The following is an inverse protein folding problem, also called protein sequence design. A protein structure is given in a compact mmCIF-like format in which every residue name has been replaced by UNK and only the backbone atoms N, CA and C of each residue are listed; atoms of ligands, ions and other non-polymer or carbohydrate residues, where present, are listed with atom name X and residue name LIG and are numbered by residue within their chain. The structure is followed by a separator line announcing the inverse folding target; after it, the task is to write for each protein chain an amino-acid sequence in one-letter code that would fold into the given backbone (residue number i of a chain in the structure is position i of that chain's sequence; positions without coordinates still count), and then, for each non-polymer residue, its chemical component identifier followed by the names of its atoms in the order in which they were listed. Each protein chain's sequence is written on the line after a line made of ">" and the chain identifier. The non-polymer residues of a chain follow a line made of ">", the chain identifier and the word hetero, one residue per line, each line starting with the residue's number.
data_IF_135788366646
#
_entry.id   IF_135788366646
#
_cell.length_a   1.000
_cell.length_b   1.000
_cell.length_c   1.000
_cell.angle_alpha   90.00
_cell.angle_beta   90.00
_cell.angle_gamma   90.00
#
_symmetry.space_group_name_H-M   'P 1'
#
loop_
_entity.id
_entity.type
_entity.pdbx_description
1 polymer ?
#
# COMPACT_ATOMS: atom_id res chain seq x y z
N UNK A 1 -2.00 -6.48 25.50
CA UNK A 1 -2.00 -6.83 24.06
C UNK A 1 -0.87 -6.78 23.29
N UNK A 2 -1.22 -7.11 22.03
CA UNK A 2 0.08 -6.90 21.29
C UNK A 2 -0.33 -5.40 20.45
N UNK A 3 -1.40 -5.08 20.39
CA UNK A 3 -1.91 -4.12 19.79
C UNK A 3 -1.52 -2.49 21.07
N UNK A 4 -1.41 -3.12 22.32
CA UNK A 4 -1.19 -1.83 23.38
C UNK A 4 0.53 -1.01 23.18
N UNK A 5 1.57 -1.87 22.61
CA UNK A 5 2.62 -1.81 22.43
C UNK A 5 2.73 -0.79 21.17
N UNK A 6 2.09 -1.14 20.29
CA UNK A 6 1.70 -0.35 18.59
C UNK A 6 1.42 0.78 19.21
N UNK A 7 0.03 1.09 20.39
CA UNK A 7 -0.61 1.99 20.46
C UNK A 7 0.73 3.13 20.97
N UNK A 8 1.28 2.48 21.84
CA UNK A 8 2.24 2.83 22.93
C UNK A 8 3.54 3.97 21.77
N UNK A 9 3.73 2.86 20.86
CA UNK A 9 4.57 3.20 19.85
C UNK A 9 4.43 4.65 19.01
N UNK A 10 3.24 4.70 18.66
CA UNK A 10 2.67 5.49 17.72
C UNK A 10 2.28 6.61 18.66
N UNK A 11 1.95 6.78 19.67
CA UNK A 11 2.05 8.19 20.58
C UNK A 11 3.44 8.69 20.86
N UNK A 12 4.59 7.82 20.94
CA UNK A 12 5.75 8.09 21.00
C UNK A 12 6.39 8.35 19.60
N UNK A 13 5.53 8.44 18.32
CA UNK A 13 6.44 8.73 17.55
C UNK A 13 5.23 10.17 17.32
N UNK A 14 4.08 10.67 17.27
CA UNK A 14 3.63 11.74 17.47
C UNK A 14 4.77 12.82 18.36
N UNK A 15 4.54 12.57 19.89
CA UNK A 15 5.53 13.40 20.49
C UNK A 15 6.99 13.80 19.82
N UNK A 16 7.27 12.82 19.01
CA UNK A 16 8.57 12.99 18.63
C UNK A 16 8.69 13.88 17.30
N UNK A 17 7.35 14.40 16.89
CA UNK A 17 6.66 14.69 15.69
C UNK A 17 6.77 14.46 13.81
N UNK A 18 7.50 13.07 14.26
CA UNK A 18 7.50 12.11 12.95
C UNK A 18 6.46 12.20 12.11
N UNK A 19 5.36 12.43 12.36
CA UNK A 19 3.71 12.73 11.90
C UNK A 19 2.74 13.54 12.79
N UNK A 20 1.51 13.77 12.63
CA UNK A 20 1.09 14.40 13.23
C UNK A 20 -0.34 13.62 14.04
N UNK A 21 -0.81 12.78 13.54
CA UNK A 21 -1.92 11.83 14.25
C UNK A 21 -1.89 10.23 12.59
N UNK A 22 -2.17 9.23 13.99
CA UNK A 22 -2.19 7.94 12.84
C UNK A 22 -3.90 7.21 12.81
N UNK A 23 -4.23 6.37 11.74
CA UNK A 23 -5.72 5.55 12.27
C UNK A 23 -5.21 3.93 12.24
N UNK A 24 -5.46 3.32 13.44
CA UNK A 24 -4.54 2.08 13.37
C UNK A 24 -5.67 1.20 13.58
N UNK A 25 -5.72 0.18 12.92
CA UNK A 25 -6.96 -1.13 13.18
C UNK A 25 -5.77 -2.53 13.11
N UNK A 26 -6.45 -3.37 14.17
CA UNK A 26 -5.97 -4.75 14.47
C UNK A 26 -7.43 -5.39 14.17
N UNK A 27 -6.89 -6.40 13.20
CA UNK A 27 -7.67 -7.46 13.30
C UNK A 27 -7.64 -8.88 13.81
N UNK A 28 -8.28 -9.37 15.14
CA UNK A 28 -8.15 -10.94 15.47
C UNK A 28 -9.41 -11.40 15.78
N UNK A 29 -9.20 -12.99 16.04
CA UNK A 29 -10.08 -13.37 16.43
C UNK A 29 -12.00 -13.28 14.90
N UNK A 30 -11.24 -13.14 14.43
CA UNK A 30 -12.63 -11.84 13.47
C UNK A 30 -13.29 -10.67 13.98
N UNK A 31 -12.33 -9.97 14.27
CA UNK A 31 -12.41 -8.83 15.26
C UNK A 31 -11.66 -8.01 14.98
N UNK A 32 -12.82 -6.67 14.70
CA UNK A 32 -11.91 -5.56 14.36
C UNK A 32 -11.20 -4.41 15.65
N UNK A 33 -10.52 -3.90 16.28
CA UNK A 33 -10.22 -2.80 16.96
C UNK A 33 -9.41 -1.84 16.10
N UNK A 34 -10.02 -0.40 16.52
CA UNK A 34 -9.33 0.61 15.50
C UNK A 34 -9.20 1.88 16.76
N UNK A 35 -8.35 2.54 16.74
CA UNK A 35 -7.42 3.81 17.12
C UNK A 35 -7.08 4.75 16.56
N UNK A 36 -7.44 6.40 17.14
CA UNK A 36 -7.07 7.34 16.25
C UNK A 36 -6.71 7.76 17.07
N UNK A 37 -5.71 8.62 16.98
CA UNK A 37 -4.23 9.51 17.65
C UNK A 37 -4.12 10.70 16.64
N UNK A 38 -3.76 11.42 17.56
CA UNK A 38 -3.01 12.61 17.34
C UNK A 38 -4.44 13.63 16.07
N UNK A 39 -3.49 14.53 15.29
CA UNK A 39 -4.34 15.24 14.90
C UNK A 39 -4.24 14.91 12.92
N UNK A 40 -5.14 14.77 12.13
CA UNK A 40 -5.34 15.05 10.95
C UNK A 40 -4.71 16.10 9.96
N UNK A 41 -5.21 17.66 10.94
CA UNK A 41 -4.39 18.66 9.99
C UNK A 41 -4.32 19.19 11.51
N UNK A 42 -3.20 19.76 11.95
CA UNK A 42 -2.87 20.83 13.28
C UNK A 42 -2.75 22.43 12.62
N UNK A 43 -2.78 22.72 11.50
CA UNK A 43 -2.79 23.93 11.08
C UNK A 43 -4.37 24.39 11.37
N UNK A 44 -5.47 23.38 11.44
CA UNK A 44 -6.85 23.57 11.45
C UNK A 44 -7.22 23.15 13.11
N UNK A 45 -6.18 22.63 13.57
CA UNK A 45 -6.50 21.76 15.24
C UNK A 45 -7.46 19.95 14.90
N UNK A 46 -7.72 19.99 13.95
CA UNK A 46 -8.54 18.72 13.23
C UNK A 46 -7.64 17.55 14.07
N UNK A 47 -8.76 16.59 14.40
CA UNK A 47 -8.01 15.47 15.28
C UNK A 47 -8.42 14.36 14.40
N UNK A 48 -7.36 13.04 14.52
CA UNK A 48 -7.61 11.89 13.90
C UNK A 48 -8.86 11.31 13.87
N UNK A 49 -10.01 10.59 12.89
CA UNK A 49 -11.25 10.07 13.47
C UNK A 49 -11.62 9.39 12.71
N UNK A 50 -12.21 8.27 12.90
CA UNK A 50 -13.16 7.02 11.90
C UNK A 50 -13.44 7.99 10.64
N UNK A 51 -13.58 7.31 9.72
CA UNK A 51 -13.83 7.75 8.29
C UNK A 51 -13.01 8.53 7.31
N UNK A 52 -12.04 9.28 7.76
CA UNK A 52 -10.68 9.92 7.43
C UNK A 52 -10.18 8.65 6.26
N UNK A 53 -10.08 9.84 4.67
CA UNK A 53 -9.07 8.86 3.45
C UNK A 53 -8.04 9.57 3.61
N UNK A 54 -6.74 8.46 3.45
CA UNK A 54 -4.91 8.45 3.07
C UNK A 54 -5.28 8.11 2.07
N UNK A 55 -4.03 9.04 1.47
CA UNK A 55 -3.03 8.30 0.16
C UNK A 55 -2.75 7.02 0.50
N UNK A 56 -2.81 5.84 -0.01
CA UNK A 56 -2.07 4.36 0.40
C UNK A 56 -0.86 4.23 -0.42
N UNK A 57 -0.10 5.46 -1.18
CA UNK A 57 0.86 5.67 -2.15
C UNK A 57 0.82 4.13 -2.46
N UNK A 58 2.63 3.65 -2.16
CA UNK A 58 2.66 2.22 -2.67
C UNK A 58 2.30 1.26 -2.29
N UNK A 59 1.15 1.25 -1.61
CA UNK A 59 0.33 -0.01 -0.96
C UNK A 59 -0.43 -0.25 -1.79
N UNK A 60 -0.85 0.88 -2.75
CA UNK A 60 -1.91 0.78 -3.98
C UNK A 60 -1.58 -0.14 -4.76
N UNK A 61 -0.17 -0.63 -4.88
CA UNK A 61 0.71 -1.80 -5.72
C UNK A 61 -0.11 -3.09 -5.95
N UNK A 62 0.05 -3.36 -3.83
CA UNK A 62 -0.54 -4.31 -3.45
C UNK A 62 -1.75 -5.01 -3.47
N UNK A 63 -2.63 -3.84 -2.73
CA UNK A 63 -3.99 -4.06 -2.68
C UNK A 63 -4.89 -3.71 -3.81
N UNK A 64 -4.24 -2.88 -4.98
CA UNK A 64 -4.94 -2.47 -6.09
C UNK A 64 -4.25 -3.23 -7.41
N UNK A 65 -3.08 -2.88 -7.84
CA UNK A 65 -2.68 -3.80 -9.14
C UNK A 65 -2.14 -4.94 -8.84
N UNK A 66 -2.12 -5.35 -7.89
CA UNK A 66 -1.61 -7.45 -7.85
C UNK A 66 -3.06 -8.02 -7.33
N UNK A 67 -4.01 -7.30 -6.64
CA UNK A 67 -5.27 -7.88 -6.30
C UNK A 67 -5.71 -8.24 -8.06
N UNK A 68 -5.90 -7.17 -8.27
CA UNK A 68 -6.58 -7.32 -10.59
C UNK A 68 -6.11 -8.30 -10.97
N UNK A 69 -4.06 -8.07 -10.96
CA UNK A 69 -3.29 -8.98 -11.57
C UNK A 69 -3.87 -10.32 -11.58
N UNK A 70 -3.37 -10.38 -10.24
CA UNK A 70 -4.10 -12.41 -9.20
C UNK A 70 -5.34 -12.63 -9.73
N UNK A 71 -6.35 -11.89 -9.97
CA UNK A 71 -7.72 -12.01 -10.05
C UNK A 71 -8.01 -12.57 -11.32
N UNK A 72 -7.24 -11.80 -12.66
CA UNK A 72 -7.67 -12.10 -14.21
C UNK A 72 -6.71 -12.96 -14.44
N UNK A 73 -5.13 -13.82 -13.67
CA UNK A 73 -4.76 -14.75 -13.87
C UNK A 73 -5.38 -15.74 -13.68
N UNK A 74 -6.08 -15.88 -12.47
CA UNK A 74 -6.85 -17.04 -11.88
C UNK A 74 -7.56 -17.60 -12.73
N UNK A 75 -8.60 -16.63 -13.58
CA UNK A 75 -9.22 -16.56 -14.14
C UNK A 75 -9.08 -16.86 -15.86
N UNK A 76 -7.63 -16.75 -16.32
CA UNK A 76 -6.89 -17.25 -17.70
C UNK A 76 -7.41 -16.07 -18.43
N UNK A 77 -7.66 -14.98 -18.76
CA UNK A 77 -7.44 -13.36 -18.69
C UNK A 77 -6.35 -12.57 -18.74
N UNK A 78 -5.21 -13.08 -18.04
CA UNK A 78 -3.91 -12.80 -18.14
C UNK A 78 -3.33 -13.66 -17.75
N UNK A 79 -2.02 -13.95 -19.28
CA UNK A 79 -0.69 -15.01 -18.82
C UNK A 79 0.29 -13.63 -18.12
N UNK A 80 0.93 -13.89 -17.30
CA UNK A 80 1.85 -13.08 -16.73
C UNK A 80 2.78 -13.53 -17.21
N UNK A 81 3.05 -14.35 -17.78
CA UNK A 81 4.54 -14.71 -18.34
C UNK A 81 4.87 -13.94 -19.57
N UNK A 82 3.79 -13.96 -20.21
CA UNK A 82 4.23 -12.69 -21.82
C UNK A 82 4.76 -12.06 -21.44
N UNK A 83 4.83 -11.11 -22.62
CA UNK A 83 6.29 -10.01 -22.44
C UNK A 83 4.97 -9.01 -22.34
N UNK A 84 6.03 -7.86 -22.34
CA UNK A 84 5.27 -6.59 -21.64
C UNK A 84 4.99 -6.06 -23.32
N UNK A 85 5.40 -6.08 -23.98
CA UNK A 85 5.65 -5.61 -25.41
C UNK A 85 4.48 -6.35 -26.26
N UNK A 86 3.91 -7.37 -25.54
CA UNK A 86 2.53 -7.25 -25.82
C UNK A 86 1.64 -6.43 -25.63
N UNK A 87 1.69 -5.51 -24.81
CA UNK A 87 0.17 -4.93 -23.97
C UNK A 87 0.93 -3.40 -24.52
N UNK A 88 2.54 -3.61 -24.35
CA UNK A 88 2.43 -2.28 -24.35
C UNK A 88 3.88 -1.77 -25.70
N UNK A 89 3.01 -2.20 -26.52
CA UNK A 89 4.55 -2.28 -28.02
C UNK A 89 5.50 -1.29 -28.43
N UNK A 90 5.54 -0.01 -27.26
CA UNK A 90 6.59 1.13 -27.72
C UNK A 90 7.63 0.86 -26.41
N UNK A 91 7.44 -0.20 -25.55
CA UNK A 91 8.32 -0.31 -24.40
C UNK A 91 9.73 -0.74 -24.38
N UNK A 92 10.87 -0.01 -24.47
CA UNK A 92 11.90 -0.06 -24.75
C UNK A 92 12.60 -1.39 -23.88
N UNK A 93 12.19 -2.37 -23.55
CA UNK A 93 12.48 -3.50 -22.80
C UNK A 93 11.24 -4.44 -23.13
N UNK A 94 12.27 -5.12 -24.60
CA UNK A 94 11.37 -5.75 -25.06
C UNK A 94 11.21 -7.53 -24.74
N UNK A 95 11.93 -7.81 -23.82
CA UNK A 95 12.62 -8.93 -23.00
C UNK A 95 12.29 -9.01 -21.86
N UNK A 96 10.94 -7.95 -21.32
CA UNK A 96 10.55 -8.39 -19.57
C UNK A 96 9.34 -8.77 -19.85
N UNK A 97 8.99 -9.62 -18.82
CA UNK A 97 7.88 -10.60 -18.53
C UNK A 97 6.99 -9.65 -17.65
N UNK A 98 5.20 -9.71 -17.74
CA UNK A 98 4.49 -9.08 -16.49
C UNK A 98 5.25 -9.61 -14.88
N UNK A 99 5.59 -10.59 -15.30
CA UNK A 99 5.84 -11.29 -13.51
C UNK A 99 7.22 -10.62 -13.54
N UNK A 100 7.90 -10.01 -14.21
CA UNK A 100 9.39 -9.51 -13.89
C UNK A 100 8.81 -8.53 -13.12
N UNK A 101 8.23 -7.66 -14.06
CA UNK A 101 7.64 -6.32 -12.90
C UNK A 101 6.76 -6.34 -12.26
N UNK A 102 5.60 -7.30 -11.85
CA UNK A 102 4.87 -7.16 -10.84
C UNK A 102 5.93 -7.26 -9.24
N UNK A 103 7.26 -8.36 -9.44
CA UNK A 103 8.29 -8.64 -8.25
C UNK A 103 9.19 -7.68 -8.71
N UNK A 104 9.42 -6.92 -9.28
CA UNK A 104 10.44 -6.02 -9.33
C UNK A 104 11.73 -6.78 -9.29
N UNK A 105 11.68 -7.42 -10.40
CA UNK A 105 13.03 -8.01 -11.09
C UNK A 105 13.32 -7.67 -12.45
N UNK A 106 13.26 -6.73 -12.85
CA UNK A 106 13.74 -6.01 -14.14
C UNK A 106 14.66 -4.97 -13.95
N UNK A 107 15.13 -4.89 -13.04
CA UNK A 107 16.59 -3.91 -13.31
C UNK A 107 16.47 -2.35 -13.78
N UNK A 108 14.91 -2.11 -13.51
CA UNK A 108 14.76 -1.09 -14.52
C UNK A 108 14.65 0.00 -13.31
N UNK A 109 15.67 1.28 -14.12
CA UNK A 109 15.94 2.40 -13.07
C UNK A 109 14.72 3.01 -12.97
N UNK A 110 14.44 3.57 -11.63
CA UNK A 110 13.21 3.46 -10.92
C UNK A 110 13.03 5.49 -11.29
N UNK A 111 14.05 6.30 -11.59
CA UNK A 111 13.93 7.52 -11.96
C UNK A 111 13.93 7.76 -13.48
N UNK A 112 13.65 7.01 -14.60
CA UNK A 112 13.85 7.53 -15.61
C UNK A 112 13.24 8.34 -16.08
#
# INVERSE_FOLDING_TARGET
>A
MKWTKIIKKIEEQIEAGIYPGASFAYFKDNQWTEFYLGQSDPEHGLQTEAGLVYDLASVSKVVGVGTVCTFLWEIGQLDIDRLVIDFLPESDYPDITIRQLLTHATDLDPFI
#
